data_IF_930492109411
#
_entry.id   IF_930492109411
#
_cell.length_a   1.000
_cell.length_b   1.000
_cell.length_c   1.000
_cell.angle_alpha   90.00
_cell.angle_beta   90.00
_cell.angle_gamma   90.00
#
_symmetry.space_group_name_H-M   'P 1'
#
loop_
_entity.id
_entity.type
_entity.pdbx_description
1 polymer ?
#
# COMPACT_ATOMS: atom_id res chain seq x y z
N UNK A 1 34.20 5.91 -48.83
CA UNK A 1 32.89 6.13 -47.95
C UNK A 1 33.09 5.24 -46.73
N UNK A 2 33.63 6.00 -45.80
CA UNK A 2 33.44 5.20 -44.43
C UNK A 2 32.92 6.03 -43.33
N UNK A 3 32.15 6.76 -43.75
CA UNK A 3 31.31 7.72 -42.52
C UNK A 3 29.72 6.70 -41.94
N UNK A 4 29.20 6.45 -43.01
CA UNK A 4 27.76 5.90 -42.76
C UNK A 4 27.96 4.59 -41.89
N UNK A 5 28.99 3.76 -41.94
CA UNK A 5 29.25 2.51 -41.29
C UNK A 5 29.37 2.91 -40.17
N UNK A 6 30.13 4.03 -39.71
CA UNK A 6 30.66 4.40 -37.92
C UNK A 6 29.98 4.99 -37.45
N UNK A 7 28.53 5.66 -38.17
CA UNK A 7 27.33 6.02 -37.72
C UNK A 7 26.20 5.38 -37.30
N UNK A 8 26.27 4.28 -38.19
CA UNK A 8 25.58 3.22 -38.11
C UNK A 8 25.74 1.99 -36.49
N UNK A 9 26.99 1.88 -36.72
CA UNK A 9 27.86 1.18 -35.33
C UNK A 9 27.23 2.39 -33.71
N UNK A 10 27.41 3.59 -33.98
CA UNK A 10 26.83 4.48 -33.06
C UNK A 10 25.74 4.45 -32.44
N UNK A 11 24.64 4.47 -33.78
CA UNK A 11 23.17 4.29 -33.29
C UNK A 11 22.83 3.13 -33.00
N UNK A 12 23.69 2.11 -33.00
CA UNK A 12 23.22 0.70 -32.12
C UNK A 12 23.23 0.87 -31.13
N UNK A 13 24.68 1.32 -31.01
CA UNK A 13 25.25 1.25 -29.49
C UNK A 13 24.27 2.24 -28.64
N UNK A 14 24.22 3.36 -28.82
CA UNK A 14 23.42 4.29 -28.24
C UNK A 14 21.44 4.00 -28.33
N UNK A 15 20.99 3.31 -29.25
CA UNK A 15 19.72 2.64 -28.95
C UNK A 15 19.87 1.48 -28.32
N UNK A 16 20.95 0.87 -28.11
CA UNK A 16 21.04 -0.03 -26.96
C UNK A 16 21.05 -0.40 -25.40
N UNK A 17 22.40 1.17 -25.42
CA UNK A 17 21.56 2.01 -23.83
C UNK A 17 20.55 2.66 -23.43
N UNK A 18 20.13 3.18 -24.70
CA UNK A 18 19.04 4.01 -24.24
C UNK A 18 17.16 2.94 -24.05
N UNK A 19 17.35 1.63 -24.59
CA UNK A 19 16.35 0.32 -24.27
C UNK A 19 16.80 -0.13 -22.77
N UNK A 20 18.40 -0.30 -22.89
CA UNK A 20 18.74 -0.47 -21.48
C UNK A 20 18.01 -0.41 -20.20
N UNK A 21 18.14 1.31 -20.44
CA UNK A 21 17.52 2.62 -19.57
C UNK A 21 16.24 2.36 -19.44
N UNK A 22 15.11 1.95 -20.92
CA UNK A 22 13.59 2.21 -20.81
C UNK A 22 13.25 1.29 -20.12
N UNK A 23 13.75 -0.09 -20.42
CA UNK A 23 13.44 -1.35 -19.72
C UNK A 23 13.70 -1.19 -17.85
N UNK A 24 15.14 -0.58 -17.76
CA UNK A 24 15.04 -0.53 -16.05
C UNK A 24 14.69 0.47 -15.38
N UNK A 25 13.39 1.42 -16.28
CA UNK A 25 13.11 2.68 -15.48
C UNK A 25 11.33 1.66 -15.80
N UNK A 26 10.95 1.10 -16.77
CA UNK A 26 10.23 0.76 -17.18
C UNK A 26 9.06 0.39 -15.53
N UNK A 27 7.62 1.06 -15.73
CA UNK A 27 6.75 0.41 -14.29
C UNK A 27 6.86 -1.12 -14.07
N UNK A 28 6.04 -1.38 -12.97
CA UNK A 28 6.02 -3.15 -12.94
C UNK A 28 4.80 -3.10 -13.27
N UNK A 29 4.10 -4.09 -13.77
CA UNK A 29 2.85 -4.24 -14.62
C UNK A 29 1.92 -3.97 -13.65
N UNK A 30 0.69 -3.11 -13.87
CA UNK A 30 -0.70 -3.16 -13.09
C UNK A 30 -1.01 -4.23 -12.37
N UNK A 31 -1.21 -5.11 -12.61
CA UNK A 31 -1.23 -6.86 -12.15
C UNK A 31 -0.45 -7.02 -10.94
N UNK A 32 0.72 -6.99 -11.13
CA UNK A 32 1.94 -6.75 -9.71
C UNK A 32 2.06 -5.97 -8.98
N UNK A 33 1.72 -4.82 -9.38
CA UNK A 33 1.58 -3.70 -8.85
C UNK A 33 0.07 -3.67 -7.42
N UNK A 34 -1.05 -4.10 -8.39
CA UNK A 34 -2.25 -4.05 -7.75
C UNK A 34 -2.14 -5.63 -6.28
N UNK A 35 -1.67 -6.60 -6.80
CA UNK A 35 -1.44 -7.51 -5.79
C UNK A 35 -0.48 -7.49 -4.62
N UNK A 36 0.61 -6.04 -5.30
CA UNK A 36 1.13 -5.91 -4.16
C UNK A 36 0.78 -4.69 -3.25
N UNK A 37 0.18 -4.00 -3.51
CA UNK A 37 -0.73 -3.04 -2.86
C UNK A 37 -1.65 -3.91 -1.94
N UNK A 38 -2.87 -4.85 -2.55
CA UNK A 38 -4.04 -5.83 -1.47
C UNK A 38 -3.38 -6.18 -0.43
N UNK A 39 -2.03 -6.96 -0.81
CA UNK A 39 -1.67 -7.64 0.35
C UNK A 39 -0.59 -6.60 1.36
N UNK A 40 -0.37 -5.72 1.14
CA UNK A 40 0.16 -4.79 2.18
C UNK A 40 -0.84 -3.98 2.70
N UNK A 41 -2.48 -4.03 2.27
CA UNK A 41 -3.24 -3.37 2.93
C UNK A 41 -3.92 -4.34 3.38
N UNK A 42 -4.53 -5.92 3.17
CA UNK A 42 -4.67 -6.71 4.06
C UNK A 42 -3.92 -6.70 5.28
N UNK A 43 -2.29 -6.67 5.06
CA UNK A 43 -1.64 -6.87 6.65
C UNK A 43 -1.70 -5.67 7.53
N UNK A 44 -2.13 -4.58 6.96
CA UNK A 44 -2.31 -3.41 7.74
C UNK A 44 -3.81 -3.58 8.43
N UNK A 45 -4.63 -4.11 7.35
CA UNK A 45 -6.05 -4.00 8.56
C UNK A 45 -5.49 -5.26 9.48
N UNK A 46 -5.30 -6.49 8.79
CA UNK A 46 -5.10 -7.40 10.50
C UNK A 46 -4.35 -6.18 11.85
N UNK A 47 -3.08 -5.74 11.36
CA UNK A 47 -2.42 -4.76 12.34
C UNK A 47 -3.44 -4.44 13.13
N UNK A 48 -3.84 -3.54 12.45
CA UNK A 48 -5.29 -2.92 13.01
C UNK A 48 -6.40 -3.33 13.76
N UNK A 49 -6.94 -4.56 13.18
CA UNK A 49 -7.73 -5.27 13.98
C UNK A 49 -7.40 -5.82 15.17
N UNK A 50 -5.95 -6.00 15.29
CA UNK A 50 -5.31 -6.44 16.32
C UNK A 50 -5.38 -5.22 17.72
N UNK A 51 -4.62 -4.41 17.00
CA UNK A 51 -4.51 -3.00 17.80
C UNK A 51 -6.21 -2.74 18.45
N UNK A 52 -7.00 -2.75 17.70
CA UNK A 52 -8.39 -2.57 17.91
C UNK A 52 -8.39 -3.24 19.62
N UNK A 53 -8.25 -4.45 19.46
CA UNK A 53 -8.58 -5.73 20.16
C UNK A 53 -7.85 -5.55 21.76
N UNK A 54 -6.82 -5.05 21.55
CA UNK A 54 -5.53 -4.59 22.44
C UNK A 54 -6.62 -3.91 22.91
N UNK A 55 -6.64 -2.47 22.52
CA UNK A 55 -7.66 -1.27 22.89
C UNK A 55 -8.80 -1.73 23.66
N UNK A 56 -9.62 -2.89 23.22
CA UNK A 56 -10.62 -3.25 24.19
C UNK A 56 -10.69 -4.17 25.15
N UNK A 57 -9.31 -5.04 25.07
CA UNK A 57 -9.18 -5.74 26.22
C UNK A 57 -7.85 -5.19 27.55
N UNK A 58 -7.21 -4.36 26.73
CA UNK A 58 -6.31 -3.61 28.20
C UNK A 58 -7.29 -2.68 29.13
N UNK A 59 -8.88 -2.58 28.61
CA UNK A 59 -9.38 -1.80 29.93
C UNK A 59 -9.55 -2.97 30.35
N UNK A 60 -9.52 -3.89 30.91
CA UNK A 60 -9.59 -4.60 32.20
C UNK A 60 -8.57 -3.72 33.63
N UNK A 61 -7.06 -3.31 33.18
CA UNK A 61 -6.71 -2.92 34.03
C UNK A 61 -6.64 -1.42 34.75
N UNK A 62 -7.71 -1.23 35.96
CA UNK A 62 -7.65 -0.15 36.67
C UNK A 62 -7.70 0.92 36.27
N UNK A 63 -9.27 1.51 36.42
CA UNK A 63 -9.66 3.05 36.15
C UNK A 63 -10.43 3.69 36.66
N UNK A 64 -10.18 4.37 37.77
CA UNK A 64 -10.78 5.36 38.85
C UNK A 64 -11.01 6.59 38.48
N UNK A 65 -12.46 7.34 38.80
CA UNK A 65 -13.01 8.50 38.31
C UNK A 65 -12.34 9.80 36.93
N UNK A 66 -10.89 9.31 36.41
CA UNK A 66 -10.61 9.82 34.95
C UNK A 66 -11.25 8.76 33.98
N UNK A 67 -12.48 8.41 34.65
CA UNK A 67 -13.04 6.92 33.92
C UNK A 67 -14.07 7.29 32.42
N UNK A 68 -14.75 8.79 32.72
CA UNK A 68 -15.90 9.68 31.78
C UNK A 68 -15.02 10.12 30.19
N UNK A 69 -14.02 10.77 30.76
CA UNK A 69 -13.47 11.12 29.64
C UNK A 69 -12.55 9.66 28.78
N UNK A 70 -11.65 9.22 29.51
CA UNK A 70 -11.20 8.23 29.30
C UNK A 70 -11.88 7.39 28.60
N UNK A 71 -13.16 6.70 28.91
CA UNK A 71 -14.07 5.85 27.57
C UNK A 71 -14.30 6.55 26.43
N UNK A 72 -14.77 7.84 26.78
CA UNK A 72 -14.95 9.15 25.74
C UNK A 72 -14.39 8.57 24.61
N UNK A 73 -12.58 8.79 24.54
CA UNK A 73 -12.10 8.94 23.63
C UNK A 73 -11.48 7.66 23.50
N UNK A 74 -11.40 6.41 23.75
CA UNK A 74 -11.44 5.22 23.86
C UNK A 74 -12.77 4.51 22.94
N UNK A 75 -13.72 5.20 23.12
CA UNK A 75 -15.00 4.47 22.25
C UNK A 75 -14.81 5.71 20.61
N UNK A 76 -14.50 6.95 20.36
CA UNK A 76 -13.41 7.65 19.84
C UNK A 76 -12.73 7.06 18.76
N UNK A 77 -11.86 6.55 19.19
CA UNK A 77 -10.61 5.82 18.82
C UNK A 77 -11.34 4.99 18.22
N UNK A 78 -11.85 4.06 18.83
CA UNK A 78 -12.63 2.71 18.79
C UNK A 78 -13.58 2.79 17.05
N UNK A 79 -14.06 3.73 17.48
CA UNK A 79 -15.09 3.94 16.12
C UNK A 79 -14.29 4.80 14.93
N UNK A 80 -12.98 5.06 15.01
CA UNK A 80 -12.71 5.95 14.10
C UNK A 80 -11.55 4.81 13.27
N UNK A 81 -11.12 3.41 13.99
CA UNK A 81 -10.74 2.51 13.86
C UNK A 81 -11.46 1.85 12.93
N UNK A 82 -13.00 1.56 12.80
CA UNK A 82 -13.80 0.71 12.51
C UNK A 82 -14.26 1.63 11.22
N UNK A 83 -14.39 2.68 10.92
CA UNK A 83 -14.64 3.25 9.97
C UNK A 83 -13.03 3.46 8.98
N UNK A 84 -11.86 3.16 9.53
CA UNK A 84 -10.28 3.01 8.97
C UNK A 84 -10.63 1.34 8.49
N UNK A 85 -11.42 0.52 9.22
CA UNK A 85 -11.29 -0.81 8.72
C UNK A 85 -12.30 -0.72 7.28
N UNK A 86 -13.21 -0.40 7.60
CA UNK A 86 -14.39 -0.13 6.41
C UNK A 86 -13.63 0.33 4.92
N UNK A 87 -13.30 1.61 5.09
CA UNK A 87 -12.51 2.45 4.12
C UNK A 87 -11.26 1.57 3.46
N UNK A 88 -10.77 0.58 4.28
CA UNK A 88 -9.34 -0.81 3.86
C UNK A 88 -10.20 -1.30 3.06
N UNK A 89 -10.52 -2.34 3.56
CA UNK A 89 -12.24 -3.14 3.26
C UNK A 89 -12.77 -2.56 1.69
N UNK A 90 -12.92 -1.75 1.38
CA UNK A 90 -13.48 -1.08 0.28
C UNK A 90 -12.35 -0.61 -1.14
N UNK A 91 -11.01 -0.28 -0.48
CA UNK A 91 -10.08 0.00 -1.47
C UNK A 91 -9.78 -1.37 -1.98
N UNK A 92 -9.55 -2.37 -1.10
CA UNK A 92 -8.94 -3.50 -1.59
C UNK A 92 -9.95 -4.15 -2.25
N UNK A 93 -11.07 -4.24 -2.46
CA UNK A 93 -12.50 -4.08 -3.25
C UNK A 93 -12.42 -3.77 -4.28
N UNK A 94 -12.16 -2.43 -4.48
CA UNK A 94 -11.67 -1.81 -5.44
C UNK A 94 -10.51 -2.21 -6.66
N UNK A 95 -9.64 -2.46 -5.72
CA UNK A 95 -8.21 -3.27 -6.63
C UNK A 95 -8.39 -4.19 -7.37
N UNK A 96 -9.29 -5.21 -6.07
CA UNK A 96 -9.63 -6.57 -7.00
C UNK A 96 -10.16 -6.41 -7.72
N UNK A 97 -11.59 -5.47 -7.86
CA UNK A 97 -13.07 -5.63 -8.82
C UNK A 97 -12.36 -4.77 -10.61
N UNK A 98 -11.56 -4.09 -10.15
CA UNK A 98 -10.58 -3.93 -12.19
C UNK A 98 -10.05 -4.43 -12.38
N UNK A 99 -9.84 -6.01 -11.89
CA UNK A 99 -9.36 -6.75 -12.48
C UNK A 99 -10.04 -7.94 -13.45
N UNK A 100 -10.98 -7.78 -13.70
CA UNK A 100 -11.97 -8.33 -14.20
C UNK A 100 -12.01 -7.14 -15.83
#
# INVERSE_FOLDING_TARGET
MSKNSNSLIAFVIGAGVGAALGVLFAPDSGSNTRDKLSFRLSKYKKELEELIDELVEGKELHLNEAKTEGKRVITEAKNKAENLLSDVNKLIDQINKDKN
#
